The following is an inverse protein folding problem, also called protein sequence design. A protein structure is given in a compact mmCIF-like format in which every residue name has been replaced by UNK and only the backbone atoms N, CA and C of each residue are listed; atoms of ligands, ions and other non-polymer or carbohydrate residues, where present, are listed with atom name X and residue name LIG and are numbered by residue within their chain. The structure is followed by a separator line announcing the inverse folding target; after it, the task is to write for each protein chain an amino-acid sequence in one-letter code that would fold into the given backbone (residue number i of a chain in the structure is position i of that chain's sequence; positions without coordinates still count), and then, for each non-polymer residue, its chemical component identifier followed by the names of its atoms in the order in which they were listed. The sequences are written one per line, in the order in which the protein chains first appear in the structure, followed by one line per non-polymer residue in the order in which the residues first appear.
data_IF_533324815297
#
_entry.id   IF_533324815297
#
_cell.length_a   1.000
_cell.length_b   1.000
_cell.length_c   1.000
_cell.angle_alpha   90.00
_cell.angle_beta   90.00
_cell.angle_gamma   90.00
#
_symmetry.space_group_name_H-M   'P 1'
#
loop_
_entity.id
_entity.type
_entity.pdbx_description
1 polymer ?
#
# COMPACT_ATOMS: atom_id res chain seq x y z
N UNK A 1 8.28 -0.68 26.06
CA UNK A 1 7.79 -1.52 24.41
C UNK A 1 7.27 -0.34 24.21
N UNK A 2 7.75 0.55 22.96
CA UNK A 2 7.01 1.24 21.56
C UNK A 2 6.18 0.78 21.23
N UNK A 3 4.57 0.76 21.68
CA UNK A 3 3.08 0.65 20.62
C UNK A 3 2.73 1.85 19.83
N UNK A 4 2.96 1.31 18.61
CA UNK A 4 2.44 2.06 17.53
C UNK A 4 1.27 1.63 17.62
N UNK A 5 -0.06 2.92 17.43
CA UNK A 5 -1.26 2.72 17.26
C UNK A 5 -1.32 1.83 15.78
N UNK A 6 -2.24 0.61 15.24
CA UNK A 6 -2.96 0.29 13.79
C UNK A 6 -2.87 1.33 12.66
N UNK A 7 -3.25 2.62 13.13
CA UNK A 7 -3.03 3.81 12.28
C UNK A 7 -1.61 4.54 11.35
N UNK A 8 -0.72 3.96 13.04
CA UNK A 8 0.22 4.38 12.50
C UNK A 8 1.00 3.74 11.76
N UNK A 9 1.24 2.40 12.02
CA UNK A 9 1.49 1.20 10.97
C UNK A 9 0.75 1.36 9.56
N UNK A 10 -0.22 1.53 9.47
CA UNK A 10 -0.79 2.30 8.30
C UNK A 10 -0.37 2.94 7.46
N UNK A 11 -0.14 4.31 8.12
CA UNK A 11 0.91 5.49 7.47
C UNK A 11 2.00 5.02 7.28
N UNK A 12 3.16 4.04 7.50
CA UNK A 12 4.75 4.32 7.72
C UNK A 12 4.45 3.22 6.84
N UNK A 13 4.00 2.10 7.03
CA UNK A 13 4.24 0.62 6.19
C UNK A 13 2.86 0.13 5.02
N UNK A 14 1.85 0.38 5.44
CA UNK A 14 0.61 0.10 4.68
C UNK A 14 0.62 0.64 3.45
N UNK A 15 0.41 1.63 3.65
CA UNK A 15 0.21 3.01 2.49
C UNK A 15 1.10 3.25 1.47
N UNK A 16 2.66 3.45 2.11
CA UNK A 16 3.64 3.76 1.41
C UNK A 16 3.60 2.00 0.69
N UNK A 17 3.53 1.09 0.71
CA UNK A 17 3.53 -0.39 -0.15
C UNK A 17 2.60 -0.29 -1.06
N UNK A 18 1.13 0.02 -0.48
CA UNK A 18 0.05 -0.13 -1.53
C UNK A 18 0.74 1.55 -3.08
N UNK A 19 1.19 2.31 -2.53
CA UNK A 19 1.29 3.10 -3.45
C UNK A 19 2.66 2.97 -4.40
N UNK A 20 3.62 2.02 -3.83
CA UNK A 20 4.34 1.56 -4.54
C UNK A 20 3.99 0.62 -5.78
N UNK A 21 2.99 -0.45 -5.19
CA UNK A 21 2.30 -1.38 -5.72
C UNK A 21 1.42 -0.32 -6.98
N UNK A 22 0.80 0.66 -7.10
CA UNK A 22 -0.11 1.36 -7.51
C UNK A 22 0.99 1.92 -9.13
N UNK A 23 2.56 1.95 -8.32
CA UNK A 23 3.50 3.16 -9.49
C UNK A 23 3.66 2.16 -10.31
N UNK A 24 3.90 0.97 -9.95
CA UNK A 24 4.54 -0.18 -10.72
C UNK A 24 3.96 -0.68 -11.72
N UNK A 25 2.24 -0.93 -11.45
CA UNK A 25 0.98 -1.48 -11.63
C UNK A 25 0.96 -0.42 -13.40
N UNK A 26 0.84 0.92 -12.96
CA UNK A 26 0.99 2.20 -13.35
C UNK A 26 1.66 1.97 -14.61
N UNK A 27 3.32 1.91 -14.09
CA UNK A 27 3.91 1.80 -15.17
C UNK A 27 4.13 0.27 -16.34
N UNK A 28 3.76 -0.54 -15.62
CA UNK A 28 3.86 -1.86 -16.78
C UNK A 28 2.33 -1.49 -17.25
N UNK A 29 1.73 -0.79 -17.33
CA UNK A 29 0.68 -0.09 -17.92
C UNK A 29 0.93 1.07 -19.06
N UNK A 30 1.78 1.10 -18.87
CA UNK A 30 2.37 1.64 -20.45
C UNK A 30 2.71 3.57 -20.02
N UNK A 31 2.73 3.76 -18.45
CA UNK A 31 2.54 5.24 -17.94
C UNK A 31 4.22 5.35 -17.59
N UNK A 32 4.80 6.37 -18.28
CA UNK A 32 6.21 6.95 -17.82
C UNK A 32 5.94 7.19 -16.01
N UNK A 33 7.19 7.37 -15.53
CA UNK A 33 7.61 7.47 -13.76
C UNK A 33 6.47 9.04 -13.68
N UNK A 34 6.98 9.73 -14.57
CA UNK A 34 6.35 10.93 -14.12
C UNK A 34 4.84 11.20 -14.10
N UNK A 35 4.37 10.69 -15.29
CA UNK A 35 2.96 10.21 -15.03
C UNK A 35 2.27 9.94 -13.83
N UNK A 36 2.87 8.40 -13.51
CA UNK A 36 2.77 7.60 -12.30
C UNK A 36 2.72 8.93 -11.16
N UNK A 37 3.79 9.36 -11.07
CA UNK A 37 3.82 10.35 -9.87
C UNK A 37 2.86 11.35 -9.97
N UNK A 38 2.39 11.75 -11.12
CA UNK A 38 1.51 13.23 -11.38
C UNK A 38 0.35 12.48 -10.55
N UNK A 39 -0.35 11.07 -11.15
CA UNK A 39 -1.58 10.57 -10.98
C UNK A 39 -1.72 10.23 -9.16
N UNK A 40 -0.48 9.91 -8.91
CA UNK A 40 -0.78 9.15 -7.35
C UNK A 40 -0.50 10.65 -6.27
N UNK A 41 -0.29 11.54 -7.05
CA UNK A 41 0.55 13.08 -5.99
C UNK A 41 1.60 12.98 -5.03
N UNK A 42 2.52 12.51 -5.62
CA UNK A 42 3.51 12.19 -5.24
C UNK A 42 4.95 12.39 -6.34
N UNK A 43 5.97 12.80 -5.67
CA UNK A 43 7.13 13.25 -6.40
C UNK A 43 7.61 11.87 -7.92
N UNK A 44 8.21 12.46 -8.65
CA UNK A 44 9.25 11.65 -9.79
C UNK A 44 10.02 10.73 -8.72
N UNK A 45 10.82 11.48 -8.15
CA UNK A 45 11.58 11.01 -7.43
C UNK A 45 11.28 9.60 -6.21
N UNK A 46 10.01 9.83 -5.56
CA UNK A 46 9.59 8.79 -5.05
C UNK A 46 9.00 7.45 -5.53
N UNK A 47 8.76 7.46 -7.28
CA UNK A 47 8.86 6.56 -8.18
C UNK A 47 9.99 5.90 -8.29
N UNK A 48 10.79 6.81 -8.74
CA UNK A 48 12.00 6.25 -8.98
C UNK A 48 13.29 5.03 -7.99
N UNK A 49 12.28 5.36 -6.45
CA UNK A 49 13.23 5.28 -5.07
C UNK A 49 12.03 3.84 -5.08
N UNK A 50 10.94 3.39 -5.21
CA UNK A 50 10.24 2.79 -5.64
C UNK A 50 10.23 1.35 -6.66
N UNK A 51 11.07 1.91 -7.77
CA UNK A 51 11.51 0.69 -8.32
C UNK A 51 12.93 0.46 -8.16
N UNK A 52 13.66 1.83 -7.70
CA UNK A 52 14.81 0.79 -6.82
C UNK A 52 15.09 0.08 -5.64
N UNK A 53 13.23 -0.76 -4.89
CA UNK A 53 12.95 -1.44 -4.15
C UNK A 53 13.74 -0.69 -2.86
N UNK A 54 14.27 0.42 -2.28
CA UNK A 54 14.54 1.02 -1.08
C UNK A 54 13.64 1.33 0.06
N UNK A 55 12.45 1.49 -0.77
CA UNK A 55 11.30 1.67 0.50
C UNK A 55 9.91 0.78 -0.18
N UNK A 56 9.48 0.04 1.26
CA UNK A 56 8.64 -0.64 1.52
C UNK A 56 8.35 -1.87 1.24
N UNK A 57 10.17 -2.60 1.57
CA UNK A 57 10.13 -3.90 0.86
C UNK A 57 9.64 -4.82 1.77
N UNK A 58 8.98 -4.71 3.32
CA UNK A 58 8.90 -5.56 4.51
C UNK A 58 6.99 -5.53 4.06
N UNK A 59 6.60 -5.13 3.17
CA UNK A 59 4.48 -5.44 3.24
C UNK A 59 4.56 -6.76 1.86
N UNK A 60 4.67 -8.22 2.06
CA UNK A 60 4.23 -8.61 0.86
C UNK A 60 2.76 -8.60 0.73
N UNK A 61 2.26 -8.71 -0.45
CA UNK A 61 0.85 -8.88 -0.83
C UNK A 61 0.63 -10.08 -1.75
N UNK A 62 -0.25 -11.13 -1.01
CA UNK A 62 -0.50 -12.22 -1.39
C UNK A 62 -1.07 -11.70 -2.89
N UNK A 63 -1.83 -12.59 -3.69
CA UNK A 63 -2.04 -12.83 -4.88
C UNK A 63 -3.72 -12.20 -4.91
N UNK A 64 -4.56 -12.11 -3.45
CA UNK A 64 -5.87 -11.15 -3.32
C UNK A 64 -5.85 -10.20 -3.23
N UNK A 65 -4.79 -9.35 -2.51
CA UNK A 65 -4.33 -8.06 -2.81
C UNK A 65 -3.84 -7.54 -3.96
N UNK A 66 -2.90 -8.17 -4.72
CA UNK A 66 -1.97 -8.03 -5.58
C UNK A 66 -3.20 -7.52 -7.13
N UNK A 67 -4.15 -8.94 -7.12
CA UNK A 67 -5.33 -8.68 -8.29
C UNK A 67 -6.33 -7.49 -7.67
N UNK A 68 -6.52 -7.26 -6.48
CA UNK A 68 -7.72 -6.10 -6.59
C UNK A 68 -6.57 -4.52 -6.45
N UNK A 69 -5.40 -4.85 -6.61
CA UNK A 69 -4.12 -3.87 -7.10
C UNK A 69 -4.24 -3.31 -7.81
N UNK A 70 -4.38 -4.59 -8.60
CA UNK A 70 -4.34 -4.29 -10.83
C UNK A 70 -5.81 -3.89 -11.17
N UNK A 71 -7.10 -4.13 -10.46
CA UNK A 71 -8.49 -3.96 -10.52
C UNK A 71 -8.24 -2.16 -10.31
N UNK A 72 -7.78 -1.97 -9.18
CA UNK A 72 -7.99 -0.53 -8.66
C UNK A 72 -7.35 0.16 -9.94
N UNK A 73 -6.28 -0.11 -10.03
CA UNK A 73 -5.56 0.72 -10.84
C UNK A 73 -6.32 0.95 -12.40
N UNK A 74 -6.63 0.12 -13.07
CA UNK A 74 -7.78 -0.39 -14.19
C UNK A 74 -8.96 0.74 -13.87
N UNK A 75 -9.24 0.90 -12.88
CA UNK A 75 -10.33 1.95 -12.61
C UNK A 75 -10.05 3.19 -12.15
N UNK A 76 -8.62 3.58 -11.87
CA UNK A 76 -7.97 4.80 -11.87
C UNK A 76 -7.69 5.26 -13.48
N UNK A 77 -7.88 4.19 -14.14
CA UNK A 77 -6.98 4.79 -15.74
C UNK A 77 -8.10 5.04 -16.69
N UNK A 78 -9.38 4.55 -15.96
CA UNK A 78 -10.89 4.65 -16.64
C UNK A 78 -11.81 5.47 -15.92
N UNK A 79 -10.63 6.41 -15.05
CA UNK A 79 -11.65 7.61 -14.54
C UNK A 79 -12.02 7.35 -12.97
N UNK A 80 -11.57 6.56 -12.09
CA UNK A 80 -11.73 6.62 -11.00
C UNK A 80 -11.11 7.34 -10.03
N UNK A 81 -11.21 7.86 -8.94
CA UNK A 81 -10.35 8.84 -7.71
C UNK A 81 -9.11 7.84 -7.10
N UNK A 82 -7.96 8.26 -6.98
CA UNK A 82 -7.65 7.49 -6.92
C UNK A 82 -7.18 7.31 -5.01
N UNK A 83 -7.78 8.33 -4.66
CA UNK A 83 -7.79 8.28 -3.03
C UNK A 83 -9.21 7.80 -2.98
N UNK A 84 -10.19 7.20 -3.78
CA UNK A 84 -11.40 6.23 -3.62
C UNK A 84 -10.09 5.19 -3.69
N UNK A 85 -10.12 4.46 -4.54
CA UNK A 85 -9.26 3.67 -5.01
C UNK A 85 -7.63 2.99 -4.07
N UNK A 86 -6.99 4.01 -3.71
CA UNK A 86 -6.38 3.81 -2.48
C UNK A 86 -7.23 3.33 -1.33
N UNK A 87 -8.25 4.03 -0.87
CA UNK A 87 -8.71 3.52 0.05
C UNK A 87 -9.38 1.89 0.48
N UNK A 88 -9.83 1.61 -0.98
CA UNK A 88 -10.55 0.45 -1.24
C UNK A 88 -9.09 -0.47 -0.74
N UNK A 89 -8.26 -0.70 -1.19
CA UNK A 89 -7.01 -1.07 -1.31
C UNK A 89 -6.50 -1.33 0.60
N UNK A 90 -6.76 -0.21 1.05
CA UNK A 90 -6.37 -0.11 2.90
C UNK A 90 -7.45 -0.84 3.06
N UNK A 91 -8.24 -0.66 2.82
CA UNK A 91 -9.57 -1.57 3.71
C UNK A 91 -9.78 -3.24 3.76
N UNK A 92 -9.47 -3.15 2.30
CA UNK A 92 -8.52 -4.73 2.21
C UNK A 92 -7.15 -5.15 3.07
N UNK A 93 -6.56 -4.57 2.75
CA UNK A 93 -5.24 -5.01 3.80
C UNK A 93 -5.56 -4.91 5.32
N UNK A 94 -6.49 -4.18 5.89
CA UNK A 94 -6.73 -3.94 7.23
C UNK A 94 -7.99 -5.24 7.05
N UNK A 95 -8.85 -6.01 6.64
CA UNK A 95 -10.04 -6.75 6.54
C UNK A 95 -8.83 -8.35 6.49
N UNK A 96 -7.58 -8.21 5.57
CA UNK A 96 -7.11 -9.38 5.69
C UNK A 96 -6.00 -9.60 6.58
N UNK A 97 -6.11 -8.97 7.39
CA UNK A 97 -5.05 -8.84 8.71
C UNK A 97 -3.76 -8.04 8.57
N UNK A 98 -3.13 -7.58 7.55
CA UNK A 98 -1.95 -7.42 6.76
C UNK A 98 -1.17 -6.34 8.10
N UNK A 99 -1.83 -5.65 8.28
CA UNK A 99 -1.73 -4.59 9.85
C UNK A 99 -0.93 -5.24 10.78
N UNK A 100 -2.27 -6.30 11.37
CA UNK A 100 -1.83 -6.85 12.33
C UNK A 100 -0.87 -7.91 12.17
N UNK A 101 -0.53 -8.44 11.39
CA UNK A 101 1.23 -9.17 10.95
C UNK A 101 2.05 -8.56 10.73
N UNK A 102 2.10 -6.85 10.30
CA UNK A 102 3.16 -6.15 10.30
C UNK A 102 3.15 -5.84 11.90
N UNK A 103 2.51 -5.11 12.80
CA UNK A 103 2.67 -4.67 14.35
C UNK A 103 3.37 -5.93 14.77
N UNK A 104 2.67 -6.81 14.79
CA UNK A 104 3.23 -8.19 15.53
C UNK A 104 4.58 -9.06 14.88
N UNK A 105 5.24 -8.57 13.88
CA UNK A 105 6.56 -8.79 13.08
C UNK A 105 7.35 -7.43 13.79
N UNK A 106 7.03 -6.32 13.93
CA UNK A 106 7.71 -5.50 14.11
C UNK A 106 7.56 -5.25 16.19
N UNK A 107 6.87 -6.14 17.01
CA UNK A 107 6.97 -6.16 18.06
C UNK A 107 5.73 -5.21 18.79
N UNK A 108 5.07 -4.71 17.99
CA UNK A 108 4.31 -3.16 18.06
C UNK A 108 2.83 -3.48 19.21
N UNK A 109 2.62 -5.36 18.93
CA UNK A 109 1.49 -5.82 19.46
C UNK A 109 2.14 -7.20 20.31
N UNK A 110 0.94 -7.03 21.78
CA UNK A 110 0.94 -8.29 22.13
C UNK A 110 0.45 -9.49 21.68
N UNK A 111 1.06 -10.62 22.07
CA UNK A 111 0.76 -11.77 22.07
C UNK A 111 -0.97 -12.32 22.27
N UNK A 112 -1.50 -12.03 21.00
CA UNK A 112 -3.04 -12.99 21.36
C UNK A 112 -3.84 -11.35 20.73
N UNK A 113 -2.70 -10.20 20.29
CA UNK A 113 -3.90 -9.22 19.55
C UNK A 113 -4.90 -8.98 18.74
N UNK A 114 -6.15 -8.59 19.12
CA UNK A 114 -7.27 -9.01 17.77
C UNK A 114 -7.65 -7.36 17.88
N UNK A 115 -6.95 -5.99 18.33
CA UNK A 115 -7.50 -4.74 17.82
C UNK A 115 -7.52 -4.50 16.41
N UNK A 116 -7.02 -5.14 15.51
CA UNK A 116 -6.99 -4.36 14.03
C UNK A 116 -8.33 -5.20 13.54
N UNK A 117 -8.98 -5.92 13.91
CA UNK A 117 -10.25 -6.54 13.31
C UNK A 117 -11.74 -5.57 13.50
N UNK A 118 -11.45 -4.08 12.83
CA UNK A 118 -12.96 -3.70 12.88
C UNK A 118 -13.64 -3.35 11.52
#
# INVERSE_FOLDING_TARGET
MKGYMPQQVELWYVIPAIRKEFAKVMISKGMTQKQAAERLGITEAAVSQYMKNKRASDVDFDNRMKSEIDASVNHILAGSSVMKEMQNVCKLAKKRGIVCRISKKLGYAPKGCKECFG
#
